data_IF_276621922313
#
_entry.id   IF_276621922313
#
_cell.length_a   1.000
_cell.length_b   1.000
_cell.length_c   1.000
_cell.angle_alpha   90.00
_cell.angle_beta   90.00
_cell.angle_gamma   90.00
#
_symmetry.space_group_name_H-M   'P 1'
#
loop_
_entity.id
_entity.type
_entity.pdbx_description
1 polymer ?
#
# COMPACT_ATOMS: atom_id res chain seq x y z
N UNK A 1 10.86 -6.15 7.53
CA UNK A 1 11.94 -6.72 6.81
C UNK A 1 11.55 -8.23 7.76
N UNK A 2 11.85 -9.34 5.95
CA UNK A 2 11.52 -10.21 6.58
C UNK A 2 13.33 -11.37 6.25
N UNK A 3 13.85 -12.46 6.56
CA UNK A 3 15.06 -12.74 6.78
C UNK A 3 15.95 -12.64 7.54
N UNK A 4 15.96 -11.91 8.27
CA UNK A 4 16.73 -11.10 9.37
C UNK A 4 17.32 -12.59 9.82
N UNK A 5 18.77 -12.83 10.24
CA UNK A 5 19.47 -14.11 10.76
C UNK A 5 18.80 -14.24 12.24
N UNK A 6 18.63 -15.43 12.22
CA UNK A 6 17.50 -16.75 13.05
C UNK A 6 16.54 -16.43 12.86
N UNK A 7 15.34 -15.65 11.69
CA UNK A 7 14.23 -15.73 11.72
C UNK A 7 13.55 -16.96 10.92
N UNK A 8 12.95 -17.73 11.51
CA UNK A 8 12.15 -19.18 11.40
C UNK A 8 10.90 -19.32 10.51
N UNK A 9 10.42 -20.24 9.90
CA UNK A 9 9.44 -20.37 9.34
C UNK A 9 7.98 -19.94 10.52
N UNK A 10 8.17 -20.29 12.17
CA UNK A 10 7.12 -20.59 12.77
C UNK A 10 7.30 -19.01 13.46
N UNK A 11 8.24 -18.14 13.44
CA UNK A 11 8.06 -16.73 13.68
C UNK A 11 7.99 -15.70 12.29
N UNK A 12 8.14 -16.36 11.06
CA UNK A 12 7.34 -15.81 10.18
C UNK A 12 5.83 -15.90 9.92
N UNK A 13 5.47 -16.93 9.83
CA UNK A 13 3.42 -17.08 9.97
C UNK A 13 2.95 -16.49 10.63
N UNK A 14 3.15 -16.24 11.85
CA UNK A 14 2.78 -15.44 12.96
C UNK A 14 2.33 -13.48 12.47
N UNK A 15 3.54 -13.53 11.46
CA UNK A 15 3.94 -12.17 10.95
C UNK A 15 2.29 -12.22 10.10
N UNK A 16 2.62 -13.06 9.29
CA UNK A 16 1.30 -12.96 8.10
C UNK A 16 -0.27 -13.51 8.25
N UNK A 17 -0.57 -14.16 10.00
CA UNK A 17 -1.97 -13.88 10.48
C UNK A 17 -2.16 -13.00 11.07
N UNK A 18 -0.91 -12.11 11.73
CA UNK A 18 -1.49 -11.01 12.33
C UNK A 18 -2.07 -9.54 11.25
N UNK A 19 -1.26 -9.83 9.96
CA UNK A 19 -1.58 -9.24 8.71
C UNK A 19 -3.16 -8.94 8.31
N UNK A 20 -3.62 -9.98 8.61
CA UNK A 20 -5.15 -10.34 8.39
C UNK A 20 -6.45 -9.79 9.64
N UNK A 21 -5.24 -9.53 10.93
CA UNK A 21 -6.39 -9.23 11.84
C UNK A 21 -6.02 -7.33 11.93
N UNK A 22 -4.92 -7.16 11.31
CA UNK A 22 -4.19 -5.52 11.39
C UNK A 22 -4.94 -4.72 10.51
N UNK A 23 -5.22 -5.63 9.72
CA UNK A 23 -5.72 -4.84 8.29
C UNK A 23 -5.35 -3.32 8.21
N UNK A 24 -3.93 -3.06 7.69
CA UNK A 24 -3.33 -2.22 7.42
C UNK A 24 -3.61 -2.07 5.89
N UNK A 25 -4.04 -0.43 5.87
CA UNK A 25 -4.28 0.26 4.50
C UNK A 25 -3.25 -0.11 3.24
N UNK A 26 -1.85 0.33 4.14
CA UNK A 26 -0.15 0.41 3.09
C UNK A 26 0.34 -0.38 3.82
N UNK A 27 0.84 -1.73 3.37
CA UNK A 27 2.38 -1.78 4.10
C UNK A 27 3.22 -2.46 2.59
N UNK A 28 4.84 -2.55 3.18
CA UNK A 28 5.80 -3.18 2.23
C UNK A 28 6.71 -3.90 3.33
N UNK A 29 7.62 -4.40 2.79
CA UNK A 29 8.68 -4.72 3.65
C UNK A 29 9.72 -5.19 2.61
N UNK A 30 11.22 -5.00 3.60
CA UNK A 30 12.22 -5.44 2.57
C UNK A 30 13.11 -6.87 3.24
N UNK A 31 13.71 -7.41 2.22
CA UNK A 31 14.61 -8.37 2.36
C UNK A 31 15.74 -8.07 3.30
N UNK A 32 16.04 -8.76 4.26
CA UNK A 32 17.47 -8.79 5.07
C UNK A 32 18.48 -8.43 4.17
N UNK A 33 19.28 -7.03 4.04
CA UNK A 33 20.68 -7.59 3.36
C UNK A 33 22.22 -7.06 4.39
N UNK A 34 22.94 -8.07 4.06
CA UNK A 34 24.49 -7.67 4.58
C UNK A 34 24.97 -6.66 4.66
N UNK A 35 24.73 -5.42 4.83
CA UNK A 35 25.13 -4.09 4.70
C UNK A 35 26.71 -4.14 5.29
N UNK A 36 27.72 -3.68 4.50
CA UNK A 36 28.97 -3.70 5.03
C UNK A 36 29.11 -3.00 6.17
N UNK A 37 29.85 -3.36 7.81
CA UNK A 37 29.81 -2.97 8.31
C UNK A 37 28.57 -2.99 9.49
N UNK A 38 27.97 -3.38 9.37
CA UNK A 38 26.21 -3.73 10.29
C UNK A 38 26.79 -4.98 11.09
N UNK A 39 26.26 -4.37 12.33
CA UNK A 39 26.53 -5.89 13.23
C UNK A 39 25.72 -7.27 13.12
N UNK A 40 24.74 -6.89 12.50
CA UNK A 40 23.98 -8.32 12.44
C UNK A 40 24.44 -9.30 11.57
N UNK A 41 26.23 -8.70 10.40
CA UNK A 41 26.57 -9.98 9.67
C UNK A 41 26.84 -10.70 10.01
N UNK A 42 27.61 -10.57 11.76
CA UNK A 42 28.34 -11.43 12.20
C UNK A 42 27.34 -12.36 13.32
N UNK A 43 26.07 -11.98 13.32
CA UNK A 43 25.15 -13.11 13.68
C UNK A 43 25.01 -14.69 13.13
N UNK A 44 24.98 -15.44 13.82
CA UNK A 44 24.35 -17.26 13.08
C UNK A 44 23.09 -17.59 12.39
N UNK A 45 22.97 -17.94 11.68
CA UNK A 45 22.15 -18.88 10.88
C UNK A 45 21.12 -17.72 10.14
N UNK A 46 22.16 -17.23 8.83
CA UNK A 46 21.59 -16.21 8.14
C UNK A 46 20.71 -17.16 6.73
N UNK A 47 19.56 -16.62 6.82
CA UNK A 47 18.42 -16.97 5.81
C UNK A 47 18.94 -17.05 4.38
N UNK A 48 18.81 -17.97 3.79
CA UNK A 48 19.30 -18.01 2.35
C UNK A 48 18.60 -16.98 1.57
N UNK A 49 19.18 -17.06 0.37
CA UNK A 49 18.47 -15.75 -0.40
C UNK A 49 16.99 -16.39 -1.19
N UNK A 50 16.93 -17.29 -1.51
CA UNK A 50 15.86 -18.13 -1.74
C UNK A 50 14.67 -18.11 -0.89
N UNK A 51 14.66 -18.22 0.13
CA UNK A 51 14.03 -18.50 1.64
C UNK A 51 13.83 -16.70 1.79
N UNK A 52 14.47 -16.05 1.73
CA UNK A 52 13.95 -14.35 1.83
C UNK A 52 13.22 -14.15 0.70
N UNK A 53 13.20 -14.67 -1.03
CA UNK A 53 12.60 -13.95 -1.48
C UNK A 53 10.72 -14.40 -1.45
N UNK A 54 11.05 -16.30 -1.32
CA UNK A 54 9.92 -16.51 -1.15
C UNK A 54 9.11 -15.76 0.41
N UNK A 55 9.69 -15.65 1.30
CA UNK A 55 8.95 -15.06 2.58
C UNK A 55 8.73 -13.35 1.75
N UNK A 56 9.20 -13.04 1.23
CA UNK A 56 8.85 -11.29 0.79
C UNK A 56 7.68 -11.51 -0.48
N UNK A 57 7.96 -12.93 -1.30
CA UNK A 57 6.78 -12.71 -1.76
C UNK A 57 5.11 -13.30 -1.59
N UNK A 58 5.50 -13.61 -0.70
CA UNK A 58 4.11 -14.35 0.18
C UNK A 58 3.70 -13.00 1.18
N UNK A 59 4.82 -12.68 1.71
CA UNK A 59 4.14 -11.18 2.70
C UNK A 59 3.74 -10.05 1.41
N UNK A 60 4.21 -9.60 0.10
CA UNK A 60 3.58 -8.84 -0.85
C UNK A 60 2.12 -9.16 -1.13
N UNK A 61 2.17 -10.65 -1.75
CA UNK A 61 0.90 -11.12 -2.22
C UNK A 61 -0.19 -10.97 -1.19
N UNK A 62 -0.25 -11.25 0.37
CA UNK A 62 -1.10 -11.08 1.56
C UNK A 62 -1.26 -9.64 1.48
N UNK A 63 -0.44 -8.30 1.46
CA UNK A 63 -0.26 -6.73 1.43
C UNK A 63 -1.03 -6.36 0.67
N UNK A 64 -0.73 -6.80 -0.53
CA UNK A 64 -2.05 -6.51 -2.32
C UNK A 64 -3.54 -7.22 -1.66
N UNK A 65 -3.54 -8.34 -1.39
CA UNK A 65 -4.91 -8.92 -1.55
C UNK A 65 -5.78 -8.03 -0.32
N UNK A 66 -5.20 -7.49 0.83
CA UNK A 66 -5.81 -6.82 1.78
C UNK A 66 -6.09 -5.67 1.05
N UNK A 67 -4.90 -4.73 0.39
CA UNK A 67 -5.11 -3.24 -0.39
C UNK A 67 -6.17 -3.47 -0.97
N UNK A 68 -6.47 -4.24 -2.03
CA UNK A 68 -7.48 -4.70 -2.96
C UNK A 68 -8.72 -4.90 -2.56
N UNK A 69 -9.10 -5.80 -1.58
CA UNK A 69 -10.51 -5.80 -0.74
C UNK A 69 -10.72 -4.95 0.18
N UNK A 70 -10.24 -3.77 0.83
CA UNK A 70 -10.09 -2.11 1.34
C UNK A 70 -10.31 -1.43 0.33
N UNK A 71 -9.78 -1.39 -1.04
CA UNK A 71 -10.19 -0.78 -2.20
C UNK A 71 -11.46 -0.67 -2.67
N UNK A 72 -11.68 -2.13 -3.19
CA UNK A 72 -12.84 -2.44 -3.70
C UNK A 72 -14.17 -2.47 -2.37
N UNK A 73 -14.02 -2.43 -1.35
CA UNK A 73 -15.06 -2.04 -0.38
C UNK A 73 -15.63 -0.47 -0.18
N UNK A 74 -14.87 0.82 -1.31
CA UNK A 74 -15.10 1.50 -1.31
C UNK A 74 -16.08 2.11 -2.08
N UNK A 75 -16.32 1.18 -3.21
CA UNK A 75 -17.06 1.25 -4.61
C UNK A 75 -18.66 1.59 -3.70
N UNK A 76 -18.60 2.26 -4.73
CA UNK A 76 -20.43 2.93 -4.10
C UNK A 76 -20.75 4.07 -3.14
N UNK A 77 -19.19 3.99 -2.35
CA UNK A 77 -19.05 5.21 -1.16
C UNK A 77 -19.16 6.66 -1.83
N UNK A 78 -18.99 7.36 -1.03
CA UNK A 78 -18.65 8.99 -0.84
C UNK A 78 -17.64 8.78 0.38
N UNK A 79 -16.55 9.53 0.01
CA UNK A 79 -15.72 9.72 0.80
C UNK A 79 -15.00 11.05 0.45
N UNK A 80 -14.13 11.76 1.24
CA UNK A 80 -13.41 12.94 1.31
C UNK A 80 -11.76 12.48 0.50
N UNK A 81 -11.50 13.22 -0.14
CA UNK A 81 -10.24 13.33 -0.44
C UNK A 81 -9.36 14.63 -0.97
N UNK A 82 -8.22 14.73 -0.94
CA UNK A 82 -7.41 15.80 -1.21
C UNK A 82 -6.92 15.87 -2.90
N UNK A 83 -7.49 17.16 -3.23
CA UNK A 83 -7.25 17.15 -4.86
C UNK A 83 -5.60 17.28 -4.69
N UNK A 84 -4.71 16.72 -5.08
CA UNK A 84 -3.08 17.22 -5.05
C UNK A 84 -2.34 17.94 -6.39
N UNK A 85 -3.19 17.49 -7.83
CA UNK A 85 -2.99 18.11 -8.98
C UNK A 85 -4.17 17.72 -10.02
N UNK A 86 -4.31 19.15 -10.58
CA UNK A 86 -5.28 19.13 -11.72
C UNK A 86 -4.36 19.51 -12.97
N UNK A 87 -4.81 18.48 -13.76
CA UNK A 87 -4.12 18.96 -14.90
C UNK A 87 -5.55 18.82 -16.57
N UNK A 88 -4.88 18.59 -17.78
CA UNK A 88 -6.12 18.67 -18.96
C UNK A 88 -7.22 17.23 -18.90
N UNK A 89 -6.11 16.09 -18.44
CA UNK A 89 -7.30 14.99 -18.44
C UNK A 89 -7.91 14.76 -17.19
N UNK A 90 -7.54 15.14 -15.81
CA UNK A 90 -8.17 15.27 -15.06
C UNK A 90 -7.65 15.62 -13.44
N UNK A 91 -8.11 15.33 -12.65
CA UNK A 91 -8.16 15.98 -10.89
C UNK A 91 -6.94 14.08 -10.43
N UNK A 92 -5.76 14.50 -9.58
CA UNK A 92 -5.10 13.31 -9.36
C UNK A 92 -5.35 14.10 -7.45
N UNK A 93 -6.10 12.87 -6.62
CA UNK A 93 -6.37 13.31 -5.72
C UNK A 93 -5.97 11.84 -4.81
N UNK A 94 -5.93 12.40 -3.31
CA UNK A 94 -5.29 10.93 -2.44
C UNK A 94 -6.35 11.05 -1.19
N UNK A 95 -6.91 9.79 -0.61
CA UNK A 95 -7.85 9.44 0.52
C UNK A 95 -6.97 9.48 1.83
N UNK A 96 -7.70 9.47 3.18
CA UNK A 96 -6.91 9.73 4.25
C UNK A 96 -6.26 8.23 4.72
N UNK A 97 -5.95 7.19 3.64
CA UNK A 97 -5.38 6.60 4.10
C UNK A 97 -3.70 6.29 3.31
N UNK A 98 -3.70 7.27 2.24
CA UNK A 98 -2.61 7.65 1.25
C UNK A 98 -1.74 8.36 1.37
N UNK A 99 -0.79 8.29 1.67
CA UNK A 99 0.81 9.72 1.96
C UNK A 99 0.98 9.78 0.30
N UNK A 100 1.43 11.36 0.42
CA UNK A 100 1.55 12.22 -0.65
C UNK A 100 3.19 11.21 -1.09
N UNK A 101 2.93 11.00 -2.74
CA UNK A 101 3.41 11.03 -3.62
C UNK A 101 4.04 9.15 -3.89
N UNK A 102 3.87 8.90 -2.58
CA UNK A 102 3.72 6.96 -2.14
C UNK A 102 3.23 5.76 -2.67
N UNK A 103 1.85 6.09 -2.06
CA UNK A 103 0.62 5.68 -1.96
C UNK A 103 0.20 5.98 -3.01
N UNK A 104 -1.51 4.45 -3.12
CA UNK A 104 -2.22 4.86 -3.92
C UNK A 104 -2.94 6.16 -4.29
N UNK A 105 -3.65 6.72 -5.90
CA UNK A 105 -4.15 8.04 -6.06
C UNK A 105 -5.58 7.39 -6.42
N UNK A 106 -6.30 8.72 -6.31
CA UNK A 106 -8.00 8.55 -6.55
C UNK A 106 -7.76 9.36 -7.49
N UNK A 107 -8.62 9.22 -9.02
CA UNK A 107 -8.41 9.57 -10.35
C UNK A 107 -9.74 10.08 -10.60
N UNK A 108 -10.29 11.73 -10.99
CA UNK A 108 -11.63 12.32 -11.36
C UNK A 108 -11.24 12.00 -12.73
N UNK A 109 -12.04 11.63 -13.89
CA UNK A 109 -11.81 11.99 -15.32
C UNK A 109 -12.82 13.08 -15.37
N UNK A 110 -14.01 13.20 -14.52
CA UNK A 110 -15.25 14.14 -15.30
C UNK A 110 -15.20 15.00 -13.68
N UNK A 111 -15.66 16.17 -14.15
CA UNK A 111 -16.13 16.94 -13.08
C UNK A 111 -15.41 18.00 -12.03
N UNK A 112 -14.07 18.35 -12.97
CA UNK A 112 -12.66 18.40 -12.28
C UNK A 112 -12.54 19.91 -12.55
N UNK A 113 -12.83 20.51 -13.57
CA UNK A 113 -12.55 21.65 -13.75
C UNK A 113 -12.75 22.97 -13.07
N UNK A 114 -13.29 23.11 -12.62
CA UNK A 114 -13.60 23.68 -10.89
C UNK A 114 -12.45 23.60 -9.97
N UNK A 115 -11.86 22.24 -9.92
CA UNK A 115 -11.29 21.61 -8.74
C UNK A 115 -9.69 22.75 -9.02
N UNK A 116 -9.01 22.79 -7.34
CA UNK A 116 -7.37 23.53 -7.11
C UNK A 116 -7.01 22.48 -6.40
N UNK A 117 -5.56 22.28 -6.17
CA UNK A 117 -4.67 21.61 -5.58
C UNK A 117 -4.67 22.15 -4.53
N UNK A 118 -5.17 21.19 -3.46
CA UNK A 118 -5.32 21.57 -1.97
C UNK A 118 -6.54 21.54 -1.22
N UNK A 119 -7.78 21.77 -2.35
CA UNK A 119 -9.40 21.57 -2.60
C UNK A 119 -9.66 19.80 -1.50
N UNK A 120 -10.73 19.86 -0.50
CA UNK A 120 -11.03 18.75 -0.03
C UNK A 120 -12.22 19.04 -0.54
N UNK A 121 -12.54 17.55 -1.59
CA UNK A 121 -13.80 17.48 -1.63
C UNK A 121 -14.25 16.27 -1.77
N UNK A 122 -15.95 15.92 -1.81
CA UNK A 122 -16.34 14.67 -1.64
C UNK A 122 -16.47 13.33 -2.74
N UNK A 123 -16.05 12.72 -3.03
CA UNK A 123 -16.02 11.66 -4.52
C UNK A 123 -17.06 10.50 -4.24
N UNK A 124 -17.94 10.31 -5.31
CA UNK A 124 -18.37 8.55 -5.47
C UNK A 124 -17.42 7.84 -5.92
N UNK A 125 -16.75 6.92 -5.40
CA UNK A 125 -16.29 5.95 -5.98
C UNK A 125 -16.63 5.39 -6.83
N UNK A 126 -16.13 4.51 -8.01
CA UNK A 126 -16.68 4.15 -9.18
C UNK A 126 -15.94 2.70 -9.54
N UNK A 127 -14.88 2.79 -8.88
CA UNK A 127 -13.86 1.78 -9.53
C UNK A 127 -12.74 1.56 -8.29
N UNK A 128 -12.21 0.66 -8.33
CA UNK A 128 -10.87 0.14 -7.48
C UNK A 128 -10.02 -0.86 -8.15
N UNK A 129 -8.95 0.03 -8.13
CA UNK A 129 -7.58 -1.27 -8.74
C UNK A 129 -6.54 -1.99 -7.70
N UNK A 130 -5.40 -2.27 -8.01
CA UNK A 130 -4.98 -2.81 -6.91
C UNK A 130 -3.92 -2.02 -5.55
N UNK A 131 -4.41 -0.56 -6.38
CA UNK A 131 -3.63 0.50 -5.21
C UNK A 131 -4.80 1.95 -5.37
N UNK A 132 -4.70 1.86 -6.40
CA UNK A 132 -5.83 3.36 -7.05
C UNK A 132 -7.58 3.14 -7.03
N UNK A 133 -8.11 4.29 -6.82
CA UNK A 133 -9.93 4.61 -6.90
C UNK A 133 -9.82 5.63 -8.54
N UNK A 134 -10.81 5.19 -8.62
CA UNK A 134 -11.30 5.92 -9.85
C UNK A 134 -13.06 6.47 -9.16
N UNK A 135 -13.67 7.41 -9.53
CA UNK A 135 -14.59 8.61 -8.62
C UNK A 135 -15.08 9.74 -9.39
N UNK A 136 -16.37 10.20 -8.78
CA UNK A 136 -16.76 11.61 -9.32
C UNK A 136 -17.03 12.21 -8.54
N UNK A 137 -16.62 13.77 -8.49
CA UNK A 137 -17.66 14.89 -7.51
C UNK A 137 -18.69 14.60 -7.50
N UNK A 138 -19.04 14.36 -6.20
CA UNK A 138 -20.55 14.68 -5.31
C UNK A 138 -21.03 16.17 -4.74
#
# INVERSE_FOLDING_TARGET
>A
IVGYPGETEAEFQPLLDWMDEAQLDRVGCFQYENVAGARSNALPDHVPDDVKQDRWDRFMAKAQAISEAKLEAKVGRVIEVIVDEVDADGATCRTKADAPEIDGNLFIDEGFENLAPGDIVKVMVDEAGEYDLWGQVV
#
